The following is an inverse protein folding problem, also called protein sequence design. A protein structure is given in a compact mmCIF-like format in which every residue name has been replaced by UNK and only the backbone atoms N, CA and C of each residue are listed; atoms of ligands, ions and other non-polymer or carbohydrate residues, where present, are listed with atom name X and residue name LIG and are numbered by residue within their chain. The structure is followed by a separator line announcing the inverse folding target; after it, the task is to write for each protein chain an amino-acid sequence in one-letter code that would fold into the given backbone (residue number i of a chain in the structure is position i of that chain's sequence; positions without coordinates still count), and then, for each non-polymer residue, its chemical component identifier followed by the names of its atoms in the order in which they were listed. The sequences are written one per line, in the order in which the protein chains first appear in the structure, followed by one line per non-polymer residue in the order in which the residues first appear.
data_IF_247949663965
#
_entry.id   IF_247949663965
#
_cell.length_a   1.000
_cell.length_b   1.000
_cell.length_c   1.000
_cell.angle_alpha   90.00
_cell.angle_beta   90.00
_cell.angle_gamma   90.00
#
_symmetry.space_group_name_H-M   'P 1'
#
loop_
_entity.id
_entity.type
_entity.pdbx_description
1 polymer ?
#
# COMPACT_ATOMS: atom_id res chain seq x y z
N UNK A 1 27.25 21.07 -19.94
CA UNK A 1 26.56 19.76 -19.41
C UNK A 1 25.34 19.70 -19.41
N UNK A 2 24.89 18.61 -20.25
CA UNK A 2 23.25 18.31 -20.54
C UNK A 2 22.45 17.71 -19.18
N UNK A 3 22.00 17.23 -18.13
CA UNK A 3 21.23 16.43 -17.80
C UNK A 3 19.77 16.44 -18.63
N UNK A 4 20.06 15.11 -19.60
CA UNK A 4 18.80 14.69 -19.58
C UNK A 4 18.02 14.06 -18.85
N UNK A 5 16.66 15.16 -18.69
CA UNK A 5 15.56 14.58 -18.19
C UNK A 5 14.61 13.75 -18.51
N UNK A 6 14.97 12.32 -18.54
CA UNK A 6 14.03 11.11 -19.41
C UNK A 6 12.87 11.22 -18.98
N UNK A 7 11.75 12.40 -19.09
CA UNK A 7 10.89 12.01 -19.29
C UNK A 7 10.20 10.83 -20.27
N UNK A 8 9.72 9.71 -18.87
CA UNK A 8 9.53 9.01 -19.39
C UNK A 8 7.68 9.30 -19.46
N UNK A 9 7.45 9.21 -20.92
CA UNK A 9 6.02 8.99 -21.60
C UNK A 9 5.27 8.70 -20.56
N UNK A 10 3.87 8.93 -20.15
CA UNK A 10 3.11 8.95 -19.73
C UNK A 10 2.49 7.73 -19.80
N UNK A 11 2.31 7.37 -21.23
CA UNK A 11 1.88 5.82 -21.73
C UNK A 11 2.68 4.59 -21.04
N UNK A 12 4.46 4.36 -20.57
CA UNK A 12 4.73 3.70 -20.39
C UNK A 12 4.58 3.57 -18.79
N UNK A 13 4.15 4.45 -18.14
CA UNK A 13 3.90 4.43 -16.50
C UNK A 13 2.55 3.63 -16.77
N UNK A 14 1.91 4.50 -17.58
CA UNK A 14 0.37 3.66 -17.72
C UNK A 14 0.01 1.88 -17.36
N UNK A 15 0.96 1.72 -18.73
CA UNK A 15 1.29 0.18 -18.96
C UNK A 15 1.68 -0.28 -18.34
N UNK A 16 3.06 -0.44 -17.46
CA UNK A 16 3.53 -0.92 -16.18
C UNK A 16 2.17 -1.06 -15.12
N UNK A 17 1.71 -0.27 -14.69
CA UNK A 17 0.69 -0.09 -13.91
C UNK A 17 -0.50 -1.41 -14.20
N UNK A 18 -0.97 -1.15 -15.05
CA UNK A 18 -1.90 -2.03 -16.01
C UNK A 18 -1.84 -3.71 -16.50
N UNK A 19 -0.29 -3.87 -16.34
CA UNK A 19 0.22 -5.16 -16.02
C UNK A 19 0.65 -6.08 -14.93
N UNK A 20 0.87 -4.93 -13.94
CA UNK A 20 1.00 -5.44 -12.88
C UNK A 20 -0.13 -5.73 -12.08
N UNK A 21 -1.14 -4.60 -12.11
CA UNK A 21 -2.76 -5.28 -11.73
C UNK A 21 -3.30 -6.45 -12.41
N UNK A 22 -3.18 -6.86 -13.69
CA UNK A 22 -3.49 -7.39 -14.72
C UNK A 22 -3.25 -9.11 -13.84
N UNK A 23 -1.61 -8.74 -13.60
CA UNK A 23 -1.04 -10.50 -13.54
C UNK A 23 -1.61 -10.58 -11.63
N UNK A 24 -1.67 -9.10 -10.75
CA UNK A 24 -2.32 -9.68 -9.54
C UNK A 24 -3.89 -9.89 -9.78
N UNK A 25 -4.64 -10.08 -10.68
CA UNK A 25 -5.86 -9.87 -10.71
C UNK A 25 -6.10 -11.81 -11.61
N UNK A 26 -4.94 -12.06 -12.14
CA UNK A 26 -4.87 -13.51 -12.41
C UNK A 26 -4.58 -14.21 -11.46
N UNK A 27 -3.33 -14.07 -10.73
CA UNK A 27 -3.23 -14.50 -9.40
C UNK A 27 -4.29 -14.74 -7.97
N UNK A 28 -5.25 -13.80 -8.04
CA UNK A 28 -6.46 -13.84 -6.91
C UNK A 28 -7.56 -14.51 -7.50
N UNK A 29 -8.25 -13.92 -8.55
CA UNK A 29 -9.26 -14.34 -9.32
C UNK A 29 -9.53 -15.50 -8.92
N UNK A 30 -8.41 -16.75 -8.90
CA UNK A 30 -8.77 -18.54 -9.57
C UNK A 30 -8.94 -18.57 -7.57
N UNK A 31 -8.88 -17.95 -6.74
CA UNK A 31 -9.03 -18.50 -5.42
C UNK A 31 -10.25 -18.65 -4.71
N UNK A 32 -10.42 -19.74 -3.71
CA UNK A 32 -11.86 -19.78 -2.89
C UNK A 32 -11.90 -19.20 -2.52
N UNK A 33 -11.28 -18.46 -1.28
CA UNK A 33 -11.77 -16.84 -0.60
C UNK A 33 -11.36 -15.64 -1.07
N UNK A 34 -12.56 -15.14 -1.50
CA UNK A 34 -12.10 -13.61 -1.80
C UNK A 34 -11.72 -12.74 -1.11
N UNK A 35 -11.87 -12.77 0.10
CA UNK A 35 -12.45 -11.36 1.09
C UNK A 35 -10.36 -11.30 1.32
N UNK A 36 -10.60 -9.96 1.38
CA UNK A 36 -8.91 -9.68 1.86
C UNK A 36 -8.75 -9.61 3.31
N UNK A 37 -7.83 -10.62 3.74
CA UNK A 37 -7.11 -10.84 4.51
C UNK A 37 -5.74 -10.57 5.35
N UNK A 38 -5.96 -9.33 6.42
CA UNK A 38 -4.45 -9.18 6.90
C UNK A 38 -3.71 -10.19 6.72
N UNK A 39 -2.26 -10.49 6.58
CA UNK A 39 -1.80 -11.64 6.62
C UNK A 39 -1.03 -10.70 8.01
N UNK A 40 -0.05 -9.46 7.72
CA UNK A 40 1.06 -8.73 8.71
C UNK A 40 0.90 -7.14 8.58
N UNK A 41 1.10 -6.62 9.66
CA UNK A 41 0.70 -5.03 9.69
C UNK A 41 2.08 -5.20 11.01
N UNK A 42 3.42 -4.76 10.80
CA UNK A 42 4.06 -4.53 11.07
C UNK A 42 4.53 -2.75 11.30
N UNK A 43 4.69 -2.38 12.35
CA UNK A 43 5.64 -1.02 12.86
C UNK A 43 7.34 -1.68 12.47
N UNK A 44 7.93 -1.18 11.80
CA UNK A 44 9.52 -1.30 12.18
C UNK A 44 10.47 0.45 11.82
N UNK A 45 11.26 0.63 12.85
CA UNK A 45 12.28 2.01 12.66
C UNK A 45 12.95 1.61 11.67
N UNK A 46 13.17 2.89 10.50
CA UNK A 46 13.26 2.83 9.36
C UNK A 46 14.60 2.99 9.92
N UNK A 47 16.24 2.37 9.98
CA UNK A 47 17.30 2.19 9.47
C UNK A 47 17.35 2.75 7.82
N UNK A 48 16.74 2.46 6.89
CA UNK A 48 16.72 3.16 5.49
C UNK A 48 15.74 4.61 5.76
N UNK A 49 15.40 5.39 6.68
CA UNK A 49 15.54 6.84 6.22
C UNK A 49 16.49 7.71 7.39
N UNK A 50 17.30 8.17 6.79
CA UNK A 50 18.68 8.93 7.49
C UNK A 50 17.99 9.92 7.83
N UNK A 51 16.66 10.17 7.96
CA UNK A 51 15.34 11.21 8.48
C UNK A 51 14.68 11.09 9.66
N UNK A 52 15.18 10.06 10.34
CA UNK A 52 14.58 8.89 11.76
C UNK A 52 13.18 8.70 10.81
N UNK A 53 12.57 8.69 9.85
CA UNK A 53 11.25 8.01 9.35
C UNK A 53 10.90 6.56 9.78
N UNK A 54 9.69 7.01 9.74
CA UNK A 54 8.84 5.28 10.62
C UNK A 54 8.73 4.50 9.53
N UNK A 55 8.37 3.32 9.47
CA UNK A 55 8.50 2.59 8.12
C UNK A 55 7.15 1.59 8.33
N UNK A 56 6.43 1.03 7.86
CA UNK A 56 5.16 0.25 7.73
C UNK A 56 5.50 -0.71 7.14
N UNK A 57 5.52 -1.89 7.43
CA UNK A 57 5.63 -3.58 6.80
C UNK A 57 4.17 -4.00 6.53
N UNK A 58 3.70 -4.20 5.33
CA UNK A 58 2.00 -5.16 5.36
C UNK A 58 1.96 -5.98 4.56
N UNK A 59 0.98 -6.61 4.42
CA UNK A 59 0.49 -7.79 3.69
C UNK A 59 -0.90 -8.25 3.88
N UNK A 60 -1.60 -8.40 3.04
CA UNK A 60 -3.24 -8.09 2.64
C UNK A 60 -3.31 -9.68 1.31
N UNK A 61 -3.35 -10.74 2.01
CA UNK A 61 -4.08 -11.55 1.10
C UNK A 61 -5.32 -11.37 0.19
N UNK A 62 -5.59 -11.76 -1.26
CA UNK A 62 -6.23 -11.17 -2.25
C UNK A 62 -6.23 -9.66 -2.61
N UNK A 63 -5.30 -9.07 -2.17
CA UNK A 63 -4.95 -7.30 -2.19
C UNK A 63 -4.50 -7.21 -3.72
N UNK A 64 -4.98 -6.41 -4.76
CA UNK A 64 -4.53 -6.32 -6.17
C UNK A 64 -3.56 -5.05 -5.60
N UNK A 65 -3.90 -4.06 -5.18
CA UNK A 65 -2.85 -2.81 -4.17
C UNK A 65 -3.40 -2.52 -3.54
N UNK A 66 -2.91 -0.96 -3.15
CA UNK A 66 -3.04 -0.45 -1.83
C UNK A 66 -3.09 1.25 -2.10
N UNK A 67 -3.96 2.04 -1.66
CA UNK A 67 -3.88 3.57 -1.45
C UNK A 67 -3.15 3.94 -0.04
N UNK A 68 -2.31 4.70 0.20
CA UNK A 68 -1.85 5.51 1.52
C UNK A 68 -2.03 6.85 1.05
N UNK A 69 -2.73 7.80 2.08
CA UNK A 69 -2.41 9.03 1.70
C UNK A 69 -2.87 9.71 0.93
N UNK A 70 -3.81 8.95 -0.04
CA UNK A 70 -3.98 9.17 -1.67
C UNK A 70 -3.37 8.49 -2.79
N UNK A 71 -2.31 8.15 -2.33
CA UNK A 71 -1.25 7.49 -3.30
C UNK A 71 -1.23 6.13 -3.40
N UNK A 72 -1.61 5.66 -4.85
CA UNK A 72 -1.13 4.56 -5.45
C UNK A 72 0.10 3.46 -4.91
N UNK A 73 0.01 2.77 -4.64
CA UNK A 73 1.23 1.77 -5.10
C UNK A 73 0.41 0.36 -4.99
N UNK A 74 1.55 -0.81 -5.15
CA UNK A 74 1.91 -1.82 -4.92
C UNK A 74 2.93 -2.60 -4.19
N UNK A 75 3.61 -1.53 -3.44
CA UNK A 75 4.33 -2.30 -2.34
C UNK A 75 3.61 -2.33 -1.13
N UNK A 76 4.62 -3.66 -0.53
CA UNK A 76 4.31 -3.45 0.72
C UNK A 76 4.62 -3.02 1.86
N UNK A 77 5.47 -2.13 1.71
CA UNK A 77 6.41 -1.19 3.04
C UNK A 77 6.06 0.19 2.45
N UNK A 78 6.13 1.28 3.38
CA UNK A 78 5.37 2.43 2.98
C UNK A 78 6.74 3.21 4.58
N UNK A 79 7.28 4.42 4.06
CA UNK A 79 8.07 5.13 4.86
C UNK A 79 7.06 6.09 5.29
N UNK A 80 7.05 6.68 6.11
CA UNK A 80 6.67 7.88 6.91
C UNK A 80 7.67 8.56 7.48
N UNK A 81 6.68 9.92 7.87
CA UNK A 81 7.56 11.22 8.19
C UNK A 81 7.13 10.99 9.97
N UNK A 82 8.64 11.67 10.74
CA UNK A 82 8.15 11.40 11.98
C UNK A 82 6.92 12.01 12.41
N UNK A 83 6.34 13.15 11.97
CA UNK A 83 5.47 14.04 12.20
C UNK A 83 4.07 13.64 11.96
N UNK A 84 3.84 12.10 11.16
CA UNK A 84 2.73 11.74 10.52
C UNK A 84 2.47 10.85 11.86
N UNK A 85 1.05 11.26 12.84
CA UNK A 85 0.47 10.58 13.71
C UNK A 85 -0.97 9.62 13.36
N UNK A 86 -1.47 9.46 12.38
CA UNK A 86 -2.45 8.81 11.59
C UNK A 86 -2.38 8.98 10.06
N UNK A 87 -2.34 7.54 9.55
CA UNK A 87 -2.28 6.93 7.88
C UNK A 87 -3.56 6.30 7.55
N UNK A 88 -4.30 6.83 6.64
CA UNK A 88 -5.53 6.10 5.92
C UNK A 88 -4.69 4.43 4.87
N UNK A 89 -4.78 3.54 5.22
CA UNK A 89 -4.09 2.28 4.17
C UNK A 89 -5.77 1.90 4.09
N UNK A 90 -5.63 1.79 2.38
CA UNK A 90 -6.77 1.35 1.88
C UNK A 90 -6.25 0.36 1.00
N UNK A 91 -6.80 -0.73 1.11
CA UNK A 91 -6.59 -1.98 0.55
C UNK A 91 -7.55 -2.23 -0.66
N UNK A 92 -7.14 -2.80 -1.74
CA UNK A 92 -8.24 -2.58 -2.88
C UNK A 92 -8.19 -4.12 -3.32
N UNK A 93 -9.10 -4.80 -3.34
CA UNK A 93 -9.42 -6.39 -3.73
C UNK A 93 -10.00 -6.20 -4.66
N UNK A 94 -10.40 -7.68 -5.01
CA UNK A 94 -11.08 -8.16 -6.81
C UNK A 94 -13.15 -7.36 -6.34
N UNK A 95 -13.40 -7.80 -5.39
CA UNK A 95 -14.59 -7.66 -5.24
C UNK A 95 -14.83 -6.88 -3.68
N UNK A 96 -13.78 -6.27 -2.84
CA UNK A 96 -14.47 -5.97 -1.92
C UNK A 96 -12.79 -4.20 -1.59
N UNK A 97 -13.39 -3.72 -1.01
CA UNK A 97 -12.14 -2.72 -0.67
C UNK A 97 -12.02 -2.55 1.28
N UNK A 98 -10.92 -2.74 1.64
CA UNK A 98 -10.93 -2.47 2.97
C UNK A 98 -9.96 -1.21 3.61
N UNK A 99 -10.30 -0.40 4.10
CA UNK A 99 -9.93 1.05 4.62
C UNK A 99 -9.24 1.28 5.97
N UNK A 100 -8.37 0.72 6.48
CA UNK A 100 -7.60 0.77 7.68
C UNK A 100 -7.43 2.19 8.49
N UNK A 101 -7.61 2.94 9.35
CA UNK A 101 -6.94 3.71 10.19
C UNK A 101 -5.95 3.38 11.00
N UNK A 102 -5.27 3.71 10.66
CA UNK A 102 -3.85 3.67 11.44
C UNK A 102 -3.42 4.34 12.59
N UNK A 103 -3.37 4.55 13.67
CA UNK A 103 -2.59 5.41 14.86
C UNK A 103 -1.16 5.09 14.58
N UNK A 104 -0.59 5.88 14.44
CA UNK A 104 0.88 5.68 14.97
C UNK A 104 1.59 6.34 16.21
N UNK A 105 1.99 5.48 17.18
CA UNK A 105 2.46 5.63 18.47
C UNK A 105 4.31 5.49 17.90
N UNK A 106 5.01 5.85 19.33
CA UNK A 106 6.22 5.76 18.70
C UNK A 106 6.78 4.69 18.99
N UNK A 107 6.22 3.62 19.49
CA UNK A 107 6.96 1.97 19.64
C UNK A 107 5.86 1.12 18.81
N UNK A 108 4.80 1.45 18.54
CA UNK A 108 3.48 0.06 17.60
C UNK A 108 2.72 1.34 16.89
N UNK A 109 1.68 0.21 16.29
CA UNK A 109 0.46 1.05 15.00
C UNK A 109 -0.55 -0.05 16.04
N UNK A 110 -1.65 1.03 16.01
CA UNK A 110 -2.84 0.59 16.88
C UNK A 110 -3.77 0.49 15.48
N UNK A 111 -4.93 0.10 15.16
CA UNK A 111 -5.78 0.05 14.03
C UNK A 111 -7.06 0.02 15.19
N UNK A 112 -7.66 1.65 14.82
CA UNK A 112 -8.50 2.42 15.23
C UNK A 112 -9.80 1.75 14.87
N UNK A 113 -10.01 1.73 13.68
CA UNK A 113 -10.90 1.58 12.25
C UNK A 113 -10.97 0.54 11.08
N UNK A 114 -11.50 -0.38 11.01
CA UNK A 114 -11.63 -0.88 9.98
C UNK A 114 -12.68 -1.02 8.96
N UNK A 115 -12.64 -0.21 7.75
CA UNK A 115 -14.22 0.06 7.15
C UNK A 115 -13.71 -0.85 5.91
N UNK A 116 -15.14 -1.49 5.55
CA UNK A 116 -15.39 -2.97 4.33
C UNK A 116 -16.26 -2.36 3.69
N UNK A 117 -16.15 -1.87 2.48
CA UNK A 117 -17.17 -1.61 1.41
C UNK A 117 -17.03 -2.44 -0.04
N UNK A 118 -18.43 -3.08 -0.70
CA UNK A 118 -17.84 -3.05 -1.37
C UNK A 118 -17.86 -2.40 -2.48
N UNK A 119 -16.87 -3.05 -4.14
CA UNK A 119 -17.21 -1.96 -5.29
C UNK A 119 -18.39 -1.15 -5.82
#
# INVERSE_FOLDING_TARGET
MYKRILIMPDFFYKFKFNYRFLKRVIMVAPRKSKLIKKLYLNYADSTLNNNGGRTIKYRFRNALWYTINGEKTFDNVFALSKNISEVSLVVHGLHETCTYMLLLKPEYIDIVKVIRSKP
#
